data_IF_421892549033
#
_entry.id   IF_421892549033
#
_cell.length_a   1.000
_cell.length_b   1.000
_cell.length_c   1.000
_cell.angle_alpha   90.00
_cell.angle_beta   90.00
_cell.angle_gamma   90.00
#
_symmetry.space_group_name_H-M   'P 1'
#
loop_
_entity.id
_entity.type
_entity.pdbx_description
1 polymer ?
#
# COMPACT_ATOMS: atom_id res chain seq x y z
N UNK A 1 -9.41 -26.17 51.72
CA UNK A 1 -11.18 -26.64 50.83
C UNK A 1 -12.28 -26.04 50.65
N UNK A 2 -12.56 -25.49 49.83
CA UNK A 2 -12.46 -24.60 48.68
C UNK A 2 -13.41 -23.59 48.77
N UNK A 3 -12.78 -22.49 48.19
CA UNK A 3 -13.43 -21.31 47.58
C UNK A 3 -14.02 -21.41 46.10
N UNK A 4 -15.22 -21.06 46.59
CA UNK A 4 -15.58 -21.02 44.52
C UNK A 4 -16.63 -19.92 44.60
N UNK A 5 -17.08 -18.69 44.54
CA UNK A 5 -17.74 -17.94 44.01
C UNK A 5 -17.87 -17.94 42.52
N UNK A 6 -19.14 -17.82 42.18
CA UNK A 6 -20.03 -17.65 41.03
C UNK A 6 -19.02 -17.19 39.74
N UNK A 7 -18.79 -17.78 39.02
CA UNK A 7 -18.50 -17.08 37.51
C UNK A 7 -19.51 -17.07 36.53
N UNK A 8 -19.71 -16.07 36.57
CA UNK A 8 -20.93 -15.78 34.68
C UNK A 8 -19.63 -15.29 33.85
N UNK A 9 -19.65 -16.02 33.08
CA UNK A 9 -18.31 -15.92 32.01
C UNK A 9 -18.85 -16.82 30.95
N UNK A 10 -19.85 -16.46 30.28
CA UNK A 10 -20.19 -16.80 28.60
C UNK A 10 -20.83 -16.14 27.94
N UNK A 11 -20.81 -15.28 27.05
CA UNK A 11 -21.59 -14.74 25.70
C UNK A 11 -21.12 -13.16 25.22
N UNK A 12 -19.97 -12.88 25.52
CA UNK A 12 -19.35 -12.14 24.22
C UNK A 12 -19.08 -12.76 23.46
N UNK A 13 -19.98 -13.34 22.10
CA UNK A 13 -19.48 -13.39 20.88
C UNK A 13 -18.19 -12.83 20.44
N UNK A 14 -17.17 -13.04 20.16
CA UNK A 14 -16.38 -12.81 19.44
C UNK A 14 -16.75 -12.37 18.47
N UNK A 15 -17.54 -10.92 18.00
CA UNK A 15 -17.12 -10.59 16.59
C UNK A 15 -16.27 -11.56 15.95
N UNK A 16 -15.96 -10.95 14.70
CA UNK A 16 -14.52 -11.63 14.21
C UNK A 16 -14.12 -9.67 14.24
N UNK A 17 -12.99 -9.85 14.67
CA UNK A 17 -12.42 -8.43 14.60
C UNK A 17 -11.77 -8.46 12.97
N UNK A 18 -12.91 -7.31 12.60
CA UNK A 18 -12.41 -6.69 11.51
C UNK A 18 -11.33 -5.50 11.96
N UNK A 19 -10.38 -6.23 11.97
CA UNK A 19 -9.19 -5.82 11.94
C UNK A 19 -9.71 -4.80 11.12
N UNK A 20 -9.66 -2.83 11.50
CA UNK A 20 -9.59 -2.14 10.79
C UNK A 20 -8.86 -2.71 9.31
N UNK A 21 -9.68 -2.67 8.43
CA UNK A 21 -9.39 -2.72 7.12
C UNK A 21 -7.98 -1.29 7.30
N UNK A 22 -6.56 -0.75 7.56
CA UNK A 22 -6.16 -0.35 7.80
C UNK A 22 -6.42 0.78 6.94
N UNK A 23 -6.73 1.69 6.62
CA UNK A 23 -7.02 2.88 5.34
C UNK A 23 -5.59 2.54 4.70
N UNK A 24 -4.89 1.68 3.96
CA UNK A 24 -3.56 1.48 3.33
C UNK A 24 -3.70 3.10 3.05
N UNK A 25 -2.84 3.71 3.50
CA UNK A 25 -2.02 4.91 3.84
C UNK A 25 -1.19 5.32 2.86
N UNK A 26 -1.24 4.51 1.83
CA UNK A 26 0.12 5.06 0.68
C UNK A 26 -0.33 6.35 -0.13
N UNK A 27 0.99 7.18 0.26
CA UNK A 27 0.84 8.08 -0.59
C UNK A 27 2.17 8.04 -1.25
N UNK A 28 1.74 9.70 -2.31
CA UNK A 28 2.83 9.66 -3.30
C UNK A 28 3.23 10.95 -2.36
N UNK A 29 5.00 11.29 -2.82
CA UNK A 29 5.51 12.23 -2.07
C UNK A 29 6.34 13.20 -3.06
N UNK A 30 6.78 13.85 -3.47
CA UNK A 30 7.20 15.01 -4.35
C UNK A 30 8.23 15.28 -3.66
N UNK A 31 9.36 15.39 -4.53
CA UNK A 31 10.64 16.57 -3.81
C UNK A 31 11.83 16.61 -5.00
N UNK A 32 12.63 17.22 -4.59
CA UNK A 32 13.51 17.29 -5.22
C UNK A 32 14.94 16.67 -4.74
N UNK A 33 16.26 16.28 -5.99
CA UNK A 33 17.61 15.33 -5.95
C UNK A 33 18.32 16.35 -6.53
N UNK A 34 19.48 16.55 -6.24
CA UNK A 34 20.45 17.43 -7.09
C UNK A 34 19.96 18.37 -8.38
N UNK A 35 18.66 18.82 -8.22
CA UNK A 35 18.05 19.82 -8.85
C UNK A 35 16.74 19.18 -10.15
N UNK A 36 17.02 17.60 -9.61
CA UNK A 36 15.68 16.67 -10.66
C UNK A 36 14.87 16.69 -10.07
N UNK A 37 13.21 16.74 -10.76
CA UNK A 37 12.21 16.52 -9.72
C UNK A 37 11.97 14.46 -9.24
N UNK A 38 11.92 14.58 -8.20
CA UNK A 38 12.17 13.25 -7.88
C UNK A 38 10.86 12.95 -6.70
N UNK A 39 10.31 11.62 -7.32
CA UNK A 39 8.63 11.08 -6.78
C UNK A 39 9.07 9.96 -5.95
N UNK A 40 8.23 9.74 -4.97
CA UNK A 40 8.08 8.27 -4.45
C UNK A 40 6.86 7.75 -4.10
N UNK A 41 6.61 6.61 -3.67
CA UNK A 41 5.43 5.94 -3.49
C UNK A 41 5.75 5.56 -1.67
N UNK A 42 5.13 6.00 -1.06
CA UNK A 42 5.25 5.29 0.69
C UNK A 42 4.25 4.62 0.63
N UNK A 43 4.95 3.55 1.79
CA UNK A 43 3.63 2.69 1.69
C UNK A 43 2.96 3.25 3.25
N UNK A 44 2.25 2.09 4.02
CA UNK A 44 1.58 2.03 5.52
C UNK A 44 2.44 2.98 6.42
N UNK A 45 3.67 2.27 6.49
CA UNK A 45 4.60 2.77 7.50
C UNK A 45 5.60 4.37 6.81
N UNK A 46 5.63 4.92 5.88
CA UNK A 46 5.80 5.66 5.51
C UNK A 46 6.96 5.88 4.74
N UNK A 47 7.41 4.23 4.45
CA UNK A 47 8.47 3.78 3.99
C UNK A 47 8.42 3.84 2.42
N UNK A 48 9.33 4.41 1.27
CA UNK A 48 9.51 4.00 -0.26
C UNK A 48 9.18 2.63 -0.31
N UNK A 49 8.36 2.15 -0.90
CA UNK A 49 8.21 1.40 -2.17
C UNK A 49 8.97 0.55 -3.31
N UNK A 50 10.16 0.10 -2.91
CA UNK A 50 11.75 0.28 -3.32
C UNK A 50 11.48 -0.64 -4.65
N UNK A 51 10.71 -1.15 -5.34
CA UNK A 51 10.59 -1.81 -6.86
C UNK A 51 9.97 -0.50 -7.77
N UNK A 52 8.81 0.61 -6.89
CA UNK A 52 8.17 1.47 -7.28
C UNK A 52 9.23 2.88 -7.47
N UNK A 53 10.39 2.87 -6.33
CA UNK A 53 11.41 4.33 -6.54
C UNK A 53 12.23 3.59 -7.26
N UNK A 54 12.41 2.11 -7.84
CA UNK A 54 13.46 1.56 -8.43
C UNK A 54 13.37 2.38 -10.08
N UNK A 55 11.75 1.97 -9.98
CA UNK A 55 11.03 2.16 -11.72
C UNK A 55 10.98 3.76 -12.02
N UNK A 56 10.56 4.79 -11.02
CA UNK A 56 10.43 6.10 -11.09
C UNK A 56 12.10 6.64 -10.89
N UNK A 57 12.89 6.22 -10.46
CA UNK A 57 14.41 6.96 -10.61
C UNK A 57 14.77 6.25 -12.27
N UNK A 58 14.46 5.41 -12.78
CA UNK A 58 14.32 4.70 -14.27
C UNK A 58 14.19 5.94 -14.83
N UNK A 59 12.84 6.05 -14.92
CA UNK A 59 12.31 7.85 -15.86
C UNK A 59 12.95 8.26 -15.77
N UNK A 60 12.84 8.94 -14.22
CA UNK A 60 14.11 9.90 -14.19
C UNK A 60 15.32 10.18 -14.70
N UNK A 61 15.72 9.01 -14.93
CA UNK A 61 17.44 8.99 -15.82
C UNK A 61 16.90 9.17 -17.33
N UNK A 62 15.77 8.80 -17.71
CA UNK A 62 15.73 8.79 -19.12
C UNK A 62 15.13 10.23 -19.75
N UNK A 63 15.12 11.31 -18.94
CA UNK A 63 14.84 12.56 -18.99
C UNK A 63 13.03 12.42 -19.33
N UNK A 64 12.43 11.62 -19.05
CA UNK A 64 10.71 11.63 -19.17
C UNK A 64 10.50 13.08 -18.43
N UNK A 65 9.79 13.53 -18.41
CA UNK A 65 8.99 14.88 -18.40
C UNK A 65 8.43 14.42 -16.51
N UNK A 66 8.53 15.54 -15.66
CA UNK A 66 8.12 15.49 -14.68
C UNK A 66 6.71 15.08 -14.31
N UNK A 67 5.91 15.50 -15.50
CA UNK A 67 4.50 15.31 -15.28
C UNK A 67 3.91 13.51 -15.63
N UNK A 68 5.35 13.12 -16.38
CA UNK A 68 5.19 11.56 -16.58
C UNK A 68 5.65 10.91 -15.43
N UNK A 69 6.24 11.26 -14.55
CA UNK A 69 6.91 10.60 -12.88
C UNK A 69 5.64 10.88 -12.55
N UNK A 70 4.93 11.83 -12.31
CA UNK A 70 3.59 12.21 -10.85
C UNK A 70 2.55 11.31 -12.00
N UNK A 71 2.31 10.95 -13.22
CA UNK A 71 1.20 10.49 -13.75
C UNK A 71 0.89 8.89 -13.40
N UNK A 72 2.57 8.00 -13.64
CA UNK A 72 3.11 6.61 -12.85
C UNK A 72 3.03 6.82 -11.13
N UNK A 73 4.05 7.99 -10.93
CA UNK A 73 3.22 7.41 -9.19
C UNK A 73 1.82 7.41 -8.89
N UNK A 74 0.71 7.69 -9.73
CA UNK A 74 -0.30 8.10 -8.98
C UNK A 74 -1.11 6.84 -9.59
N UNK A 75 -0.60 6.76 -10.99
CA UNK A 75 -0.90 5.05 -11.22
C UNK A 75 -1.01 3.75 -10.61
N UNK A 76 0.88 3.61 -10.00
CA UNK A 76 1.16 2.94 -9.42
C UNK A 76 0.78 2.89 -7.49
N UNK A 77 0.65 4.03 -7.46
CA UNK A 77 -0.29 4.31 -6.15
C UNK A 77 -1.70 3.56 -6.17
N UNK A 78 -2.63 3.36 -7.00
CA UNK A 78 -3.52 3.01 -7.22
C UNK A 78 -3.64 1.58 -7.57
N UNK A 79 -2.47 1.08 -8.54
CA UNK A 79 -2.32 -0.42 -8.47
C UNK A 79 -1.70 -1.00 -7.00
N UNK A 80 -0.66 -0.27 -6.23
CA UNK A 80 -0.56 -0.99 -4.87
C UNK A 80 -1.52 -0.56 -4.00
N UNK A 81 -2.34 0.19 -4.14
CA UNK A 81 -3.97 0.10 -2.72
C UNK A 81 -5.04 -1.61 -3.70
N UNK A 82 -4.98 -1.52 -4.69
CA UNK A 82 -5.73 -2.79 -5.09
C UNK A 82 -4.86 -3.87 -4.29
N UNK A 83 -3.50 -3.59 -4.54
CA UNK A 83 -2.88 -5.25 -3.95
C UNK A 83 -3.12 -5.37 -2.79
N UNK A 84 -3.04 -4.54 -1.85
CA UNK A 84 -3.39 -3.94 -0.34
C UNK A 84 -4.96 -4.57 -0.25
N UNK A 85 -5.88 -4.40 -0.96
CA UNK A 85 -7.36 -4.19 -0.78
C UNK A 85 -7.80 -6.16 -0.93
N UNK A 86 -6.66 -6.57 -1.99
CA UNK A 86 -6.73 -7.77 -2.96
C UNK A 86 -6.27 -8.74 -2.29
N UNK A 87 -5.13 -8.52 -1.12
CA UNK A 87 -4.33 -9.28 -0.98
C UNK A 87 -3.27 -10.23 -1.67
N UNK A 88 -2.83 -9.46 -2.77
CA UNK A 88 -2.21 -9.91 -3.93
C UNK A 88 -0.79 -8.92 -4.06
N UNK A 89 0.42 -9.64 -4.35
CA UNK A 89 1.07 -9.16 -4.51
C UNK A 89 1.89 -8.53 -5.64
N UNK A 90 2.89 -7.79 -5.87
CA UNK A 90 3.35 -7.60 -7.60
C UNK A 90 3.85 -8.35 -8.14
N UNK A 91 4.21 -9.41 -7.29
CA UNK A 91 5.25 -10.68 -8.01
C UNK A 91 4.13 -11.63 -8.78
N UNK A 92 2.76 -11.70 -7.89
CA UNK A 92 1.67 -12.41 -8.03
C UNK A 92 0.52 -12.10 -8.93
N UNK A 93 0.30 -10.66 -9.57
CA UNK A 93 0.00 -10.37 -10.40
C UNK A 93 0.05 -10.31 -11.66
N UNK A 94 -1.32 -10.75 -12.19
CA UNK A 94 -1.22 -10.95 -13.36
C UNK A 94 -2.14 -10.73 -14.56
N UNK A 95 -2.52 -10.77 -15.84
CA UNK A 95 -3.53 -10.61 -16.44
C UNK A 95 -4.89 -11.17 -16.44
N UNK A 96 -5.21 -12.44 -15.35
CA UNK A 96 -6.67 -12.60 -14.92
C UNK A 96 -6.98 -11.20 -13.71
N UNK A 97 -5.94 -10.83 -13.30
CA UNK A 97 -6.27 -9.97 -11.84
C UNK A 97 -6.51 -8.70 -12.23
N UNK A 98 -5.93 -8.01 -13.62
CA UNK A 98 -6.00 -6.54 -14.11
C UNK A 98 -7.25 -6.64 -14.22
N UNK A 99 -8.26 -7.51 -14.63
CA UNK A 99 -9.69 -6.76 -14.81
C UNK A 99 -10.44 -6.65 -13.74
N UNK A 100 -10.18 -6.93 -12.59
CA UNK A 100 -10.54 -5.83 -11.21
C UNK A 100 -10.05 -4.85 -10.87
N UNK A 101 -9.00 -4.45 -12.02
CA UNK A 101 -8.31 -3.29 -11.81
C UNK A 101 -8.98 -2.03 -12.25
N UNK A 102 -9.54 -1.99 -13.48
CA UNK A 102 -10.29 -1.24 -14.14
C UNK A 102 -11.22 -0.75 -13.08
#
# INVERSE_FOLDING_TARGET
MDTLPLVEGQGRLSEPSHATVAEASMRVREGQENGSPRVELLDENGEPVEVVSGFLRFLAARDCSPNTLFSYAYDLRHLWLFFAGSGLSWERFGPPDSIALL
#
